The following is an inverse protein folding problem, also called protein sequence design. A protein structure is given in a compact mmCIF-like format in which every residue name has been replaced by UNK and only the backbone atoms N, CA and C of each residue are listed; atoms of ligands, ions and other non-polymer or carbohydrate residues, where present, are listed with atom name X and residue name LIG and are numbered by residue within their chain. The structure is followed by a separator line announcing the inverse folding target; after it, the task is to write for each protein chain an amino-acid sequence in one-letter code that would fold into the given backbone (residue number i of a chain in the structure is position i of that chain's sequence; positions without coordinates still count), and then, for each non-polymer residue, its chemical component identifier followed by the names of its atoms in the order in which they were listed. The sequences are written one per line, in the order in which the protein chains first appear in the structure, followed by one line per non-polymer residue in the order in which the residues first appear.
data_IF_624362643892
#
_entry.id   IF_624362643892
#
_cell.length_a   1.000
_cell.length_b   1.000
_cell.length_c   1.000
_cell.angle_alpha   90.00
_cell.angle_beta   90.00
_cell.angle_gamma   90.00
#
_symmetry.space_group_name_H-M   'P 1'
#
loop_
_entity.id
_entity.type
_entity.pdbx_description
1 polymer ?
#
# COMPACT_ATOMS: atom_id res chain seq x y z
N UNK A 1 1.90 10.68 -2.57
CA UNK A 1 1.07 9.93 -3.72
C UNK A 1 0.14 10.88 -3.63
N UNK A 2 -0.24 11.48 -4.55
CA UNK A 2 -1.76 12.73 -4.68
C UNK A 2 -3.08 11.91 -4.47
N UNK A 3 -4.09 12.53 -3.90
CA UNK A 3 -5.21 11.94 -3.57
C UNK A 3 -5.70 11.62 -5.62
N UNK A 4 -6.26 10.18 -5.23
CA UNK A 4 -6.89 9.47 -6.53
C UNK A 4 -5.71 8.78 -7.11
N UNK A 5 -4.57 9.26 -7.42
CA UNK A 5 -2.82 8.12 -7.53
C UNK A 5 -3.38 6.49 -7.22
N UNK A 6 -2.86 5.95 -7.71
CA UNK A 6 -2.91 4.78 -7.72
C UNK A 6 -1.50 3.91 -8.44
N UNK A 7 -1.04 2.54 -7.72
CA UNK A 7 -0.12 1.81 -7.93
C UNK A 7 -0.93 0.79 -8.21
N UNK A 8 -1.06 0.35 -9.58
CA UNK A 8 -1.81 -0.84 -9.90
C UNK A 8 -1.54 -2.03 -9.69
N UNK A 9 -2.27 -3.46 -9.43
CA UNK A 9 -2.07 -4.41 -8.74
C UNK A 9 -0.90 -5.24 -9.84
N UNK A 10 -0.06 -5.77 -9.05
CA UNK A 10 1.20 -6.18 -9.56
C UNK A 10 1.65 -7.48 -8.65
N UNK A 11 2.71 -7.69 -8.86
CA UNK A 11 3.34 -9.22 -8.06
C UNK A 11 4.76 -8.50 -8.06
N UNK A 12 5.25 -8.29 -6.66
CA UNK A 12 6.49 -8.48 -6.36
C UNK A 12 7.45 -9.72 -5.69
N UNK A 13 8.48 -10.40 -6.61
CA UNK A 13 9.69 -10.87 -6.14
C UNK A 13 10.02 -10.96 -4.77
N UNK A 14 10.14 -10.02 -3.96
CA UNK A 14 10.80 -9.40 -2.79
C UNK A 14 9.41 -9.28 -1.56
N UNK A 15 9.34 -9.55 -0.45
CA UNK A 15 8.55 -9.12 0.40
C UNK A 15 8.65 -7.37 0.50
N UNK A 16 8.14 -6.49 1.78
CA UNK A 16 8.72 -4.99 2.00
C UNK A 16 7.35 -4.48 3.36
N UNK A 17 7.71 -3.57 4.11
CA UNK A 17 6.88 -3.12 4.87
C UNK A 17 6.78 -1.59 4.38
N UNK A 18 5.61 -1.67 4.12
CA UNK A 18 4.71 -0.40 3.64
C UNK A 18 4.49 -0.18 5.02
N UNK A 19 5.02 1.12 5.27
CA UNK A 19 4.14 2.38 6.53
C UNK A 19 3.91 3.36 5.70
N UNK A 20 2.51 4.25 6.54
CA UNK A 20 2.17 5.49 6.09
C UNK A 20 2.47 6.15 6.91
N UNK A 21 3.10 7.05 6.61
CA UNK A 21 4.12 8.58 7.03
C UNK A 21 2.87 9.58 7.32
N UNK A 22 1.96 9.76 5.90
CA UNK A 22 0.94 10.10 6.63
C UNK A 22 -0.41 10.28 5.64
N UNK A 23 -1.53 10.77 5.91
CA UNK A 23 -2.37 10.08 4.32
C UNK A 23 -3.04 8.81 4.85
N UNK A 24 -4.37 8.65 4.29
CA UNK A 24 -4.72 7.30 3.89
C UNK A 24 -5.20 6.84 2.65
N UNK A 25 -4.92 5.41 2.76
CA UNK A 25 -4.93 4.90 1.42
C UNK A 25 -5.47 3.30 1.62
N UNK A 26 -6.19 2.87 0.64
CA UNK A 26 -6.83 1.22 0.30
C UNK A 26 -5.75 0.54 0.10
N UNK A 27 -5.16 -0.60 0.72
CA UNK A 27 -4.38 -1.84 -0.40
C UNK A 27 -5.54 -2.77 -0.22
N UNK A 28 -5.01 -3.23 -1.86
CA UNK A 28 -5.68 -4.57 -1.77
C UNK A 28 -5.21 -5.67 -2.43
N UNK A 29 -5.20 -6.43 -2.37
CA UNK A 29 -4.72 -8.02 -2.18
C UNK A 29 -5.70 -9.14 -2.44
N UNK A 30 -5.38 -10.39 -2.40
CA UNK A 30 -5.99 -11.53 -2.27
C UNK A 30 -7.35 -11.85 -1.65
N UNK A 31 -6.79 -11.18 -0.71
CA UNK A 31 -7.44 -11.36 0.81
C UNK A 31 -8.92 -10.53 0.76
N UNK A 32 -8.75 -9.09 -0.36
CA UNK A 32 -9.64 -8.26 -0.25
C UNK A 32 -9.32 -6.72 0.40
N UNK A 33 -9.66 -5.45 0.28
CA UNK A 33 -9.34 -4.17 0.25
C UNK A 33 -9.21 -3.87 1.90
N UNK A 34 -8.04 -3.65 2.08
CA UNK A 34 -8.17 -3.00 3.30
C UNK A 34 -7.29 -1.58 3.65
N UNK A 35 -7.96 -0.72 4.70
CA UNK A 35 -7.42 0.77 4.65
C UNK A 35 -7.15 0.59 5.65
N UNK A 36 -5.66 1.65 4.83
CA UNK A 36 -4.61 2.07 6.16
C UNK A 36 -4.49 3.77 5.84
N UNK A 37 -4.00 3.92 7.57
CA UNK A 37 -3.99 5.59 7.65
C UNK A 37 -2.58 5.58 8.47
N UNK A 38 -2.41 7.18 8.18
CA UNK A 38 -1.23 7.69 8.86
C UNK A 38 -0.77 6.67 10.58
N UNK A 39 0.76 6.25 10.27
CA UNK A 39 1.25 5.46 11.12
C UNK A 39 1.32 3.91 11.36
N UNK A 40 0.25 3.57 10.33
CA UNK A 40 -0.32 2.09 10.00
C UNK A 40 1.32 1.86 9.20
N UNK A 41 0.93 -0.04 9.79
CA UNK A 41 2.57 -0.45 8.69
C UNK A 41 2.07 -1.85 8.15
N UNK A 42 2.30 -1.97 7.43
CA UNK A 42 1.71 -3.49 7.05
C UNK A 42 2.58 -4.11 6.01
N UNK A 43 2.99 -5.26 6.46
CA UNK A 43 3.60 -6.55 5.77
C UNK A 43 3.28 -6.31 3.93
N UNK A 44 3.86 -6.62 3.19
CA UNK A 44 3.70 -7.11 1.72
C UNK A 44 4.45 -8.46 2.09
N UNK A 45 3.61 -9.41 1.13
CA UNK A 45 4.36 -10.66 1.20
C UNK A 45 4.80 -10.69 -0.34
N UNK A 46 6.18 -11.68 -0.46
CA UNK A 46 6.76 -11.86 -1.75
C UNK A 46 5.49 -13.06 -2.28
N UNK A 47 4.88 -12.47 -3.61
CA UNK A 47 4.68 -13.32 -4.41
C UNK A 47 3.21 -13.04 -4.84
N UNK A 48 2.61 -12.59 -4.03
CA UNK A 48 1.25 -11.95 -3.60
C UNK A 48 0.64 -10.79 -4.69
N UNK A 49 -0.24 -11.37 -5.93
CA UNK A 49 -0.88 -9.64 -6.29
C UNK A 49 -0.83 -8.68 -5.32
N UNK A 50 -0.74 -7.62 -5.57
CA UNK A 50 -1.34 -6.11 -4.47
C UNK A 50 -1.34 -5.34 -5.28
N UNK A 51 -2.10 -3.85 -4.75
CA UNK A 51 -1.97 -2.69 -5.29
C UNK A 51 -2.44 -1.76 -4.43
N UNK A 52 -2.03 -0.33 -4.40
CA UNK A 52 -2.20 0.74 -3.62
C UNK A 52 -3.42 2.15 -4.47
N UNK A 53 -4.12 2.36 -3.49
CA UNK A 53 -4.81 3.54 -3.89
C UNK A 53 -5.14 4.63 -3.39
N UNK A 54 -4.17 5.91 -3.06
CA UNK A 54 -4.58 6.89 -2.25
C UNK A 54 -5.96 7.68 -2.11
N UNK A 55 -6.50 7.39 -1.18
CA UNK A 55 -7.86 8.01 -0.76
C UNK A 55 -7.32 9.47 -0.22
N UNK A 56 -6.83 10.08 0.08
CA UNK A 56 -5.81 11.47 0.20
C UNK A 56 -4.80 11.28 -0.20
N UNK A 57 -4.19 12.73 -0.20
CA UNK A 57 -2.84 12.83 -0.25
C UNK A 57 -2.22 12.31 0.83
N UNK A 58 -0.92 11.46 0.54
CA UNK A 58 -0.58 9.94 1.04
C UNK A 58 1.23 10.32 1.04
N UNK A 59 1.71 10.11 2.19
CA UNK A 59 3.42 9.77 2.34
C UNK A 59 3.55 8.24 2.58
N UNK A 60 4.09 7.65 1.36
CA UNK A 60 4.26 6.44 1.86
C UNK A 60 5.99 6.16 2.25
N UNK A 61 6.18 4.94 3.02
CA UNK A 61 7.68 4.85 2.75
C UNK A 61 7.54 3.25 2.19
N UNK A 62 8.49 2.73 2.08
CA UNK A 62 8.50 1.08 1.29
C UNK A 62 9.88 0.63 2.13
N UNK A 63 10.15 -0.33 3.08
CA UNK A 63 11.25 -0.63 3.27
C UNK A 63 10.91 -2.21 2.88
N UNK A 64 12.47 -2.48 2.25
CA UNK A 64 13.10 -4.14 1.62
C UNK A 64 13.85 -4.52 2.49
#
# INVERSE_FOLDING_TARGET
MPAGDSLPEHISNQPALLVILSGKIRYCDTSGQKELGTGATHPIEAHSPHGLIADTESVLLLIR
#
